data_IF_800608548749
#
_entry.id   IF_800608548749
#
_cell.length_a   1.000
_cell.length_b   1.000
_cell.length_c   1.000
_cell.angle_alpha   90.00
_cell.angle_beta   90.00
_cell.angle_gamma   90.00
#
_symmetry.space_group_name_H-M   'P 1'
#
loop_
_entity.id
_entity.type
_entity.pdbx_description
1 polymer ?
#
# COMPACT_ATOMS: atom_id res chain seq x y z
N UNK A 1 -1.30 -51.64 -59.96
CA UNK A 1 -1.08 -50.56 -58.80
C UNK A 1 -2.27 -49.26 -59.36
N UNK A 2 -3.03 -48.51 -59.30
CA UNK A 2 -3.39 -47.73 -58.03
C UNK A 2 -3.11 -46.28 -58.65
N UNK A 3 -4.14 -45.34 -58.50
CA UNK A 3 -5.70 -45.23 -57.87
C UNK A 3 -6.60 -44.67 -58.55
N UNK A 4 -7.94 -44.76 -58.22
CA UNK A 4 -8.73 -44.37 -58.81
C UNK A 4 -9.71 -43.39 -57.77
N UNK A 5 -10.44 -42.10 -58.10
CA UNK A 5 -11.59 -41.24 -56.94
C UNK A 5 -11.07 -39.90 -57.25
N UNK A 6 -12.14 -39.17 -58.82
CA UNK A 6 -13.49 -39.27 -58.17
C UNK A 6 -14.00 -39.06 -56.98
N UNK A 7 -14.54 -37.65 -56.32
CA UNK A 7 -15.47 -36.29 -57.02
C UNK A 7 -16.13 -35.86 -55.52
N UNK A 8 -16.46 -34.88 -56.42
CA UNK A 8 -17.68 -34.50 -55.49
C UNK A 8 -17.02 -33.13 -54.20
N UNK A 9 -17.74 -32.18 -53.74
CA UNK A 9 -18.72 -31.13 -54.33
C UNK A 9 -18.92 -29.93 -53.38
N UNK A 10 -18.68 -28.79 -54.73
CA UNK A 10 -18.66 -27.26 -54.05
C UNK A 10 -20.14 -27.49 -53.20
N UNK A 11 -20.50 -26.53 -52.33
CA UNK A 11 -21.64 -25.39 -52.21
C UNK A 11 -20.19 -24.49 -51.29
N UNK A 12 -20.17 -23.20 -51.63
CA UNK A 12 -20.64 -21.91 -51.08
C UNK A 12 -21.72 -21.17 -49.91
N UNK A 13 -21.26 -20.29 -48.62
CA UNK A 13 -21.52 -19.50 -48.71
C UNK A 13 -21.07 -18.30 -47.41
N UNK A 14 -21.48 -17.61 -48.05
CA UNK A 14 -20.40 -16.49 -47.25
C UNK A 14 -20.52 -15.60 -45.99
N UNK A 15 -19.25 -14.93 -45.28
CA UNK A 15 -19.63 -13.66 -44.22
C UNK A 15 -20.68 -13.84 -42.96
N UNK A 16 -19.86 -13.76 -41.82
CA UNK A 16 -19.89 -12.86 -41.12
C UNK A 16 -18.96 -12.12 -40.56
N UNK A 17 -18.33 -10.98 -40.80
CA UNK A 17 -17.32 -10.38 -40.48
C UNK A 17 -18.16 -9.64 -38.51
N UNK A 18 -17.21 -9.91 -37.85
CA UNK A 18 -17.92 -9.45 -36.36
C UNK A 18 -16.33 -8.35 -35.46
N UNK A 19 -16.57 -7.25 -36.01
CA UNK A 19 -14.79 -7.01 -35.44
C UNK A 19 -15.77 -6.01 -33.85
N UNK A 20 -14.90 -6.09 -33.00
CA UNK A 20 -14.84 -5.40 -32.18
C UNK A 20 -15.25 -5.63 -30.99
N UNK A 21 -14.67 -6.34 -29.49
CA UNK A 21 -14.63 -6.14 -28.13
C UNK A 21 -13.47 -6.18 -27.76
N UNK A 22 -12.63 -4.91 -27.37
CA UNK A 22 -11.55 -4.73 -26.08
C UNK A 22 -11.70 -4.88 -25.11
N UNK A 23 -10.71 -5.68 -24.47
CA UNK A 23 -10.66 -5.00 -23.32
C UNK A 23 -10.27 -6.36 -22.27
N UNK A 24 -9.66 -7.42 -22.49
CA UNK A 24 -8.68 -7.39 -21.25
C UNK A 24 -7.20 -8.37 -22.05
N UNK A 25 -6.30 -7.54 -21.96
CA UNK A 25 -4.87 -7.75 -21.94
C UNK A 25 -5.04 -8.30 -20.49
N UNK A 26 -5.25 -9.76 -20.53
CA UNK A 26 -4.32 -10.72 -19.47
C UNK A 26 -2.82 -9.69 -19.14
N UNK A 27 -2.66 -9.24 -18.19
CA UNK A 27 -1.32 -8.31 -18.31
C UNK A 27 -0.59 -9.24 -17.54
N UNK A 28 0.16 -9.78 -18.41
CA UNK A 28 1.20 -10.69 -18.35
C UNK A 28 2.21 -10.54 -16.74
N UNK A 29 2.31 -11.44 -16.02
CA UNK A 29 3.05 -10.88 -15.16
C UNK A 29 4.21 -10.33 -15.81
N UNK A 30 5.21 -9.02 -15.47
CA UNK A 30 6.07 -8.52 -15.67
C UNK A 30 7.03 -9.93 -15.08
N UNK A 31 8.17 -9.45 -16.33
CA UNK A 31 8.95 -10.80 -16.68
C UNK A 31 9.90 -10.72 -15.35
N UNK A 32 10.69 -9.84 -14.58
CA UNK A 32 10.60 -9.47 -13.73
C UNK A 32 10.00 -10.38 -12.34
N UNK A 33 9.09 -10.33 -12.26
CA UNK A 33 8.31 -11.28 -11.13
C UNK A 33 8.69 -12.82 -11.42
N UNK A 34 8.63 -13.08 -12.65
CA UNK A 34 9.10 -14.53 -12.60
C UNK A 34 10.70 -14.73 -12.34
N UNK A 35 11.61 -13.57 -12.97
CA UNK A 35 13.03 -13.85 -12.18
C UNK A 35 13.19 -13.66 -10.64
N UNK A 36 12.67 -12.83 -10.32
CA UNK A 36 12.76 -12.89 -8.77
C UNK A 36 11.97 -14.23 -8.08
N UNK A 37 10.77 -14.33 -7.97
CA UNK A 37 10.42 -15.52 -8.20
C UNK A 37 11.53 -16.96 -7.94
N UNK A 38 12.01 -16.89 -8.92
CA UNK A 38 13.10 -18.43 -9.36
C UNK A 38 13.84 -17.81 -8.76
N UNK A 39 14.53 -16.96 -8.12
CA UNK A 39 16.20 -16.33 -7.48
C UNK A 39 16.15 -16.66 -6.06
N UNK A 40 14.42 -16.33 -5.66
CA UNK A 40 13.87 -16.45 -4.04
C UNK A 40 13.92 -17.97 -3.87
N UNK A 41 13.07 -18.87 -4.54
CA UNK A 41 12.94 -20.00 -4.70
C UNK A 41 14.20 -20.86 -4.30
N UNK A 42 15.28 -20.64 -5.40
CA UNK A 42 16.51 -21.46 -5.32
C UNK A 42 16.96 -20.93 -3.94
N UNK A 43 16.88 -19.98 -3.50
CA UNK A 43 17.59 -19.60 -2.57
C UNK A 43 16.95 -20.08 -0.82
N UNK A 44 15.53 -20.05 -1.00
CA UNK A 44 14.92 -20.79 -0.05
C UNK A 44 15.56 -22.26 -0.11
N UNK A 45 15.34 -22.46 -0.89
CA UNK A 45 15.90 -24.18 -1.53
C UNK A 45 17.17 -24.65 -1.14
N UNK A 46 18.00 -23.97 -1.12
CA UNK A 46 19.32 -23.84 -0.95
C UNK A 46 19.49 -23.49 0.75
N UNK A 47 18.69 -22.72 1.33
CA UNK A 47 19.34 -22.77 2.84
C UNK A 47 18.48 -23.32 3.37
N UNK A 48 17.25 -23.86 3.18
CA UNK A 48 16.71 -25.06 3.97
C UNK A 48 16.95 -26.56 3.89
N UNK A 49 18.20 -26.91 2.84
CA UNK A 49 19.00 -27.98 2.45
C UNK A 49 20.31 -27.66 3.34
N UNK A 50 20.80 -27.13 3.42
CA UNK A 50 22.10 -26.46 4.18
C UNK A 50 21.59 -26.45 6.27
N UNK A 51 20.18 -25.96 5.91
CA UNK A 51 19.79 -25.73 7.81
C UNK A 51 18.81 -27.25 8.34
N UNK A 52 19.09 -28.34 7.55
CA UNK A 52 18.82 -29.53 8.01
C UNK A 52 20.35 -30.43 8.35
N UNK A 53 21.78 -29.77 8.28
CA UNK A 53 22.48 -30.06 8.82
C UNK A 53 23.19 -29.49 10.08
N UNK A 54 22.85 -28.19 10.51
CA UNK A 54 23.00 -27.47 11.25
C UNK A 54 21.60 -27.46 12.58
N UNK A 55 21.96 -28.78 13.05
CA UNK A 55 20.26 -28.89 14.12
C UNK A 55 19.84 -27.90 15.22
N UNK A 56 21.12 -26.95 16.16
CA UNK A 56 21.38 -26.16 17.07
C UNK A 56 21.65 -24.69 16.40
N UNK A 57 20.21 -23.91 16.99
CA UNK A 57 20.63 -22.50 17.56
C UNK A 57 19.99 -21.59 16.35
N UNK A 58 18.48 -21.60 15.70
CA UNK A 58 18.44 -20.75 14.92
C UNK A 58 17.81 -19.74 15.44
N UNK A 59 18.17 -18.17 14.96
CA UNK A 59 17.50 -17.13 15.55
C UNK A 59 15.88 -16.98 14.47
N UNK A 60 15.22 -17.14 15.67
CA UNK A 60 13.64 -16.74 15.11
C UNK A 60 13.67 -15.06 15.00
N UNK A 61 13.17 -14.18 14.20
CA UNK A 61 12.59 -13.46 13.93
C UNK A 61 11.09 -12.79 14.28
N UNK A 62 10.97 -12.09 14.04
CA UNK A 62 9.25 -11.00 13.39
C UNK A 62 8.83 -11.65 12.04
N UNK A 63 9.66 -11.73 10.96
CA UNK A 63 9.56 -12.32 10.23
C UNK A 63 8.77 -13.72 9.56
N UNK A 64 9.30 -14.51 11.12
CA UNK A 64 9.18 -16.31 10.73
C UNK A 64 7.85 -16.12 11.00
N UNK A 65 6.83 -16.93 10.16
CA UNK A 65 5.85 -17.18 10.56
C UNK A 65 5.85 -18.80 11.12
N UNK A 66 4.51 -19.20 11.64
CA UNK A 66 4.01 -20.13 12.71
C UNK A 66 4.31 -21.26 11.33
N UNK A 67 3.62 -21.33 9.90
CA UNK A 67 3.76 -21.95 8.86
C UNK A 67 4.29 -21.62 7.72
N UNK A 68 4.54 -21.99 6.99
CA UNK A 68 4.38 -21.44 5.59
C UNK A 68 3.53 -21.19 4.79
N UNK A 69 3.17 -20.11 3.91
CA UNK A 69 2.09 -19.72 3.50
C UNK A 69 1.52 -20.59 2.14
N UNK A 70 0.22 -21.21 2.03
CA UNK A 70 -0.24 -21.99 1.18
C UNK A 70 0.06 -21.70 -0.58
N UNK A 71 1.01 -20.77 -0.60
CA UNK A 71 0.84 -20.21 -2.02
C UNK A 71 2.08 -20.20 -2.17
N UNK A 72 2.47 -20.16 -3.68
CA UNK A 72 4.11 -20.09 -4.17
C UNK A 72 4.86 -18.57 -3.98
N UNK A 73 5.59 -18.23 -4.27
CA UNK A 73 6.34 -17.33 -4.24
C UNK A 73 5.89 -16.32 -5.16
N UNK A 74 5.74 -16.95 -6.84
CA UNK A 74 5.21 -16.64 -8.16
C UNK A 74 3.71 -15.83 -7.54
N UNK A 75 2.99 -16.50 -7.37
CA UNK A 75 1.75 -16.29 -6.90
C UNK A 75 1.41 -15.48 -5.75
N UNK A 76 2.10 -15.27 -5.16
CA UNK A 76 2.40 -14.51 -4.31
C UNK A 76 2.84 -12.92 -4.79
N UNK A 77 3.95 -12.79 -5.80
CA UNK A 77 4.33 -11.47 -6.39
C UNK A 77 3.47 -11.24 -7.25
N UNK A 78 2.71 -11.81 -7.83
CA UNK A 78 1.67 -11.49 -8.78
C UNK A 78 0.62 -11.27 -8.41
N UNK A 79 -0.23 -11.60 -7.05
CA UNK A 79 -1.27 -11.04 -6.46
C UNK A 79 -0.32 -9.48 -5.79
N UNK A 80 0.22 -9.18 -5.30
CA UNK A 80 1.31 -8.13 -4.98
C UNK A 80 0.90 -6.82 -6.31
N UNK A 81 1.45 -7.57 -7.36
CA UNK A 81 1.22 -6.39 -8.29
C UNK A 81 0.19 -6.11 -8.61
N UNK A 82 -0.85 -7.18 -8.67
CA UNK A 82 -2.48 -6.94 -9.45
C UNK A 82 -2.87 -6.06 -8.36
N UNK A 83 -2.63 -5.80 -7.08
CA UNK A 83 -3.50 -5.07 -6.33
C UNK A 83 -2.77 -3.93 -5.11
N UNK A 84 -1.42 -4.02 -5.82
CA UNK A 84 -0.12 -2.55 -5.44
C UNK A 84 -0.33 -2.01 -7.05
N UNK A 85 -0.57 -0.29 -6.41
CA UNK A 85 -0.47 0.12 -8.04
C UNK A 85 0.45 0.49 -7.65
N UNK A 86 1.64 0.07 -7.53
CA UNK A 86 3.02 0.01 -7.59
C UNK A 86 4.15 -0.90 -8.77
N UNK A 87 4.88 -0.14 -9.34
CA UNK A 87 5.55 -0.05 -10.50
C UNK A 87 6.63 -1.29 -10.45
N UNK A 88 7.29 -2.17 -11.56
CA UNK A 88 7.53 -3.23 -11.73
C UNK A 88 8.99 -2.95 -10.87
N UNK A 89 9.68 -1.95 -11.27
CA UNK A 89 10.86 -1.33 -10.22
C UNK A 89 10.78 -1.51 -8.85
N UNK A 90 9.50 -1.18 -8.05
CA UNK A 90 9.60 -1.51 -6.65
C UNK A 90 10.06 -2.76 -6.49
N UNK A 91 9.65 -4.20 -7.13
CA UNK A 91 10.43 -5.49 -7.07
C UNK A 91 11.57 -5.68 -7.33
N UNK A 92 12.19 -4.91 -7.52
CA UNK A 92 13.58 -4.81 -8.13
C UNK A 92 14.48 -4.62 -6.82
N UNK A 93 13.79 -3.31 -6.22
CA UNK A 93 14.38 -2.55 -5.17
C UNK A 93 14.21 -3.23 -3.72
N UNK A 94 13.25 -3.86 -3.93
CA UNK A 94 12.31 -4.67 -2.71
C UNK A 94 13.34 -5.97 -2.80
N UNK A 95 13.77 -6.72 -3.72
CA UNK A 95 14.48 -7.12 -3.81
C UNK A 95 15.98 -7.00 -3.51
N UNK A 96 16.39 -6.08 -3.57
CA UNK A 96 17.69 -5.28 -2.80
C UNK A 96 17.92 -5.44 -1.83
N UNK A 97 16.64 -5.01 -0.82
CA UNK A 97 16.52 -4.60 0.20
C UNK A 97 16.41 -6.01 1.49
N UNK A 98 16.25 -7.20 0.81
CA UNK A 98 16.31 -8.31 0.75
C UNK A 98 17.56 -8.77 1.16
N UNK A 99 18.17 -8.81 0.34
CA UNK A 99 19.41 -9.21 -0.52
C UNK A 99 20.79 -8.06 1.15
N UNK A 100 20.25 -7.15 0.80
CA UNK A 100 21.16 -5.62 2.05
C UNK A 100 20.56 -6.44 3.89
N UNK A 101 19.39 -7.22 3.80
CA UNK A 101 19.48 -7.20 5.26
C UNK A 101 19.95 -8.63 5.39
N UNK A 102 20.05 -9.65 4.33
CA UNK A 102 20.64 -10.38 4.34
C UNK A 102 22.19 -10.69 4.94
N UNK A 103 22.64 -9.97 4.36
CA UNK A 103 24.14 -9.53 4.08
C UNK A 103 24.67 -8.59 5.98
N UNK A 104 23.33 -7.81 6.77
CA UNK A 104 23.75 -7.77 7.45
C UNK A 104 23.31 -8.55 8.78
N UNK A 105 22.18 -9.66 8.63
CA UNK A 105 22.13 -10.48 9.14
C UNK A 105 21.98 -12.17 8.75
N UNK A 106 23.33 -12.16 8.62
CA UNK A 106 23.87 -14.06 7.96
C UNK A 106 23.21 -14.76 8.63
N UNK A 107 22.73 -14.56 10.09
CA UNK A 107 22.23 -16.17 11.08
C UNK A 107 20.91 -16.46 10.81
N UNK A 108 20.23 -15.63 10.13
CA UNK A 108 18.56 -15.32 9.43
C UNK A 108 18.54 -15.29 8.06
N UNK A 109 18.78 -17.16 7.35
CA UNK A 109 18.32 -16.93 6.38
C UNK A 109 17.48 -17.27 5.75
N UNK A 110 16.65 -16.60 4.74
CA UNK A 110 15.69 -16.96 4.39
C UNK A 110 14.88 -17.78 3.89
N UNK A 111 14.22 -18.46 4.41
CA UNK A 111 12.96 -19.75 4.22
C UNK A 111 11.75 -19.52 3.69
N UNK A 112 11.02 -20.90 3.40
CA UNK A 112 9.78 -20.85 3.12
C UNK A 112 8.62 -20.41 4.19
N UNK A 113 9.16 -20.42 5.57
CA UNK A 113 8.43 -19.39 7.08
C UNK A 113 8.61 -18.16 6.92
N UNK A 114 9.53 -17.39 6.17
CA UNK A 114 9.61 -15.88 6.34
C UNK A 114 9.98 -14.78 4.87
N UNK A 115 9.91 -15.66 3.42
CA UNK A 115 10.15 -14.89 2.64
C UNK A 115 9.16 -14.47 1.94
N UNK A 116 7.94 -14.93 2.04
CA UNK A 116 6.40 -13.76 1.67
C UNK A 116 6.40 -12.57 3.10
N UNK A 117 6.84 -13.11 3.79
CA UNK A 117 6.64 -11.82 5.28
C UNK A 117 7.82 -10.51 4.98
N UNK A 118 9.17 -10.93 4.42
CA UNK A 118 9.81 -10.19 3.90
C UNK A 118 9.76 -9.55 2.53
N UNK A 119 8.96 -10.62 1.66
CA UNK A 119 8.42 -9.49 0.44
C UNK A 119 7.69 -8.73 0.44
N UNK A 120 6.65 -8.96 1.29
CA UNK A 120 5.59 -8.03 1.01
C UNK A 120 6.27 -6.73 2.61
N UNK A 121 7.05 -6.55 3.26
CA UNK A 121 8.12 -5.93 4.10
C UNK A 121 8.44 -4.75 3.13
N UNK A 122 9.72 -5.89 2.51
CA UNK A 122 10.47 -5.36 1.68
C UNK A 122 9.94 -4.04 -0.07
N UNK A 123 9.12 -4.52 -0.52
CA UNK A 123 8.15 -4.27 -1.22
C UNK A 123 6.87 -2.71 -0.54
N UNK A 124 6.55 -2.97 -0.12
CA UNK A 124 6.08 -2.27 0.58
C UNK A 124 6.17 -0.72 0.92
N UNK A 125 8.16 -1.00 1.21
CA UNK A 125 9.53 -0.08 1.69
C UNK A 125 9.53 0.67 0.44
N UNK A 126 9.92 -0.49 -0.88
CA UNK A 126 10.13 0.24 -1.71
C UNK A 126 8.94 1.31 -2.71
N UNK A 127 7.84 0.90 -2.49
CA UNK A 127 6.68 1.04 -3.01
C UNK A 127 6.73 2.82 -2.20
N UNK A 128 6.77 2.87 -0.89
CA UNK A 128 6.66 3.78 -0.50
C UNK A 128 7.91 5.42 -0.76
N UNK A 129 8.70 4.49 -1.35
CA UNK A 129 10.16 5.59 -1.95
C UNK A 129 10.25 6.16 -3.18
N UNK A 130 9.96 4.97 -3.89
CA UNK A 130 9.77 4.59 -5.65
C UNK A 130 8.57 5.23 -6.15
N UNK A 131 7.26 4.87 -5.75
CA UNK A 131 6.28 4.66 -6.18
C UNK A 131 5.30 5.85 -4.87
N UNK A 132 6.21 6.72 -4.13
CA UNK A 132 5.23 7.59 -3.57
C UNK A 132 4.53 8.80 -4.76
N UNK A 133 3.24 8.01 -4.92
CA UNK A 133 2.36 8.10 -6.41
C UNK A 133 2.18 9.10 -6.70
N UNK A 134 3.47 10.23 -6.80
CA UNK A 134 3.24 11.51 -7.17
C UNK A 134 4.52 11.96 -7.30
N UNK A 135 5.84 11.30 -7.49
CA UNK A 135 7.08 11.68 -7.43
C UNK A 135 7.04 12.95 -8.19
N UNK A 136 6.63 13.14 -9.79
CA UNK A 136 7.03 14.13 -10.58
C UNK A 136 5.66 15.28 -10.17
N UNK A 137 4.74 15.10 -9.78
CA UNK A 137 3.49 15.61 -9.23
C UNK A 137 3.69 16.46 -8.07
N UNK A 138 4.28 15.87 -6.87
CA UNK A 138 4.91 16.13 -5.66
C UNK A 138 5.84 17.46 -6.31
N UNK A 139 6.95 17.18 -6.96
CA UNK A 139 8.16 18.07 -7.88
C UNK A 139 7.39 19.17 -8.43
N UNK A 140 6.11 19.08 -9.72
CA UNK A 140 5.42 20.11 -9.94
C UNK A 140 4.71 21.13 -8.65
N UNK A 141 4.22 20.13 -8.05
CA UNK A 141 3.76 20.70 -6.77
C UNK A 141 4.24 21.78 -5.64
N UNK A 142 5.64 21.70 -5.56
CA UNK A 142 6.73 21.98 -5.20
C UNK A 142 6.89 22.91 -5.72
N UNK A 143 7.38 23.27 -7.22
CA UNK A 143 7.74 23.97 -8.18
C UNK A 143 6.21 25.02 -8.10
N UNK A 144 5.22 24.70 -7.92
CA UNK A 144 4.26 25.33 -8.64
C UNK A 144 3.80 26.26 -7.13
N UNK A 145 4.12 25.30 -5.77
CA UNK A 145 4.15 26.33 -4.36
C UNK A 145 5.14 27.23 -4.60
N UNK A 146 6.04 27.15 -4.72
CA UNK A 146 7.22 28.50 -5.21
C UNK A 146 7.49 29.50 -5.68
N UNK A 147 6.35 28.89 -7.01
CA UNK A 147 6.37 29.95 -8.11
C UNK A 147 5.07 30.92 -7.73
N UNK A 148 4.73 30.19 -6.49
CA UNK A 148 3.00 31.16 -5.60
C UNK A 148 3.64 32.06 -4.43
N UNK A 149 5.26 31.71 -4.30
CA UNK A 149 5.77 32.20 -3.09
C UNK A 149 4.86 32.04 -1.52
N UNK A 150 3.88 31.08 -1.65
CA UNK A 150 3.03 30.44 -0.86
C UNK A 150 2.16 30.96 -0.45
N UNK A 151 1.72 32.09 -1.55
CA UNK A 151 0.55 32.92 -0.52
C UNK A 151 -0.51 32.30 -1.55
N UNK A 152 -1.57 31.23 -0.61
CA UNK A 152 -2.08 30.61 -0.82
C UNK A 152 -3.42 30.93 -0.30
N UNK A 153 -3.83 32.29 0.06
CA UNK A 153 -4.81 32.57 1.02
C UNK A 153 -6.25 32.76 -0.12
N UNK A 154 -7.00 32.61 0.19
CA UNK A 154 -8.31 33.32 -0.81
C UNK A 154 -9.13 34.03 -0.08
N UNK A 155 -10.05 34.81 -0.37
CA UNK A 155 -10.60 35.35 0.67
C UNK A 155 -11.67 35.14 0.04
N UNK A 156 -12.86 35.50 0.60
CA UNK A 156 -14.34 35.44 0.13
C UNK A 156 -14.58 35.96 -1.09
N UNK A 157 -14.53 37.82 -1.00
CA UNK A 157 -14.59 38.46 -2.19
C UNK A 157 -14.17 38.39 -3.23
N UNK A 158 -12.59 37.53 -3.04
CA UNK A 158 -11.78 37.28 -4.53
C UNK A 158 -12.12 35.64 -4.84
N UNK A 159 -12.75 34.87 -4.06
CA UNK A 159 -13.56 33.91 -4.44
C UNK A 159 -14.67 34.00 -5.46
N UNK A 160 -16.06 34.94 -4.68
CA UNK A 160 -17.09 35.26 -5.43
C UNK A 160 -16.75 35.95 -7.00
N UNK A 161 -15.79 36.32 -7.13
CA UNK A 161 -15.22 37.24 -8.19
C UNK A 161 -14.83 36.61 -9.28
N UNK A 162 -14.49 35.24 -8.69
CA UNK A 162 -13.28 34.32 -9.65
C UNK A 162 -14.35 33.32 -10.04
N UNK A 163 -15.36 32.90 -8.98
CA UNK A 163 -16.71 32.27 -9.59
C UNK A 163 -17.52 33.37 -10.60
N UNK A 164 -17.82 33.93 -10.49
CA UNK A 164 -18.71 35.19 -11.60
C UNK A 164 -18.10 35.12 -12.85
N UNK A 165 -16.39 35.20 -12.69
CA UNK A 165 -16.14 34.93 -14.01
C UNK A 165 -16.17 33.76 -14.39
N UNK A 166 -15.88 32.75 -14.02
CA UNK A 166 -15.91 31.57 -14.53
C UNK A 166 -17.33 31.27 -15.16
N UNK A 167 -18.37 31.86 -14.92
CA UNK A 167 -19.31 31.58 -15.37
C UNK A 167 -19.84 32.37 -16.31
N UNK A 168 -19.78 33.32 -16.24
CA UNK A 168 -19.20 34.37 -17.49
C UNK A 168 -18.38 33.55 -18.71
N UNK A 169 -17.47 33.11 -18.31
CA UNK A 169 -17.11 32.20 -19.35
C UNK A 169 -17.08 31.08 -19.96
N UNK A 170 -18.04 30.16 -19.15
CA UNK A 170 -18.80 29.39 -19.46
C UNK A 170 -19.96 29.64 -20.08
N UNK A 171 -20.75 30.86 -20.16
CA UNK A 171 -21.93 31.06 -20.95
C UNK A 171 -21.47 31.60 -22.10
N UNK A 172 -20.37 31.95 -22.68
CA UNK A 172 -19.27 32.16 -23.10
C UNK A 172 -19.22 31.22 -24.14
N UNK A 173 -18.47 30.26 -23.64
CA UNK A 173 -17.99 28.70 -24.17
C UNK A 173 -19.55 28.30 -24.46
N UNK A 174 -20.68 28.69 -24.73
CA UNK A 174 -21.87 28.15 -24.74
C UNK A 174 -22.84 26.90 -24.03
N UNK A 175 -21.79 26.63 -23.27
CA UNK A 175 -22.16 25.43 -21.96
C UNK A 175 -23.26 26.31 -21.02
N UNK A 176 -24.48 25.48 -20.75
CA UNK A 176 -25.04 25.79 -20.14
C UNK A 176 -24.80 25.00 -18.50
N UNK A 177 -24.76 26.27 -17.36
CA UNK A 177 -24.66 25.50 -15.88
C UNK A 177 -26.16 25.34 -15.60
N UNK A 178 -26.58 23.68 -14.96
CA UNK A 178 -27.60 24.22 -14.64
C UNK A 178 -28.08 24.36 -12.87
N UNK A 179 -26.85 24.70 -12.46
CA UNK A 179 -27.05 25.13 -11.25
C UNK A 179 -25.63 26.51 -10.98
N UNK A 180 -25.55 27.40 -10.24
CA UNK A 180 -24.88 28.86 -9.96
C UNK A 180 -23.76 28.06 -9.06
N UNK A 181 -22.32 28.48 -9.83
CA UNK A 181 -21.35 28.10 -8.74
C UNK A 181 -20.94 28.16 -7.01
N UNK A 182 -21.59 29.21 -6.74
CA UNK A 182 -21.58 29.77 -5.81
C UNK A 182 -22.29 28.71 -4.87
N UNK A 183 -23.35 27.94 -5.00
CA UNK A 183 -24.24 27.22 -4.27
C UNK A 183 -23.82 25.71 -3.90
N UNK A 184 -22.33 25.57 -5.09
CA UNK A 184 -21.86 24.26 -4.85
C UNK A 184 -20.81 24.35 -3.57
N UNK A 185 -20.43 25.49 -3.31
CA UNK A 185 -18.89 26.34 -2.57
C UNK A 185 -19.40 26.40 -1.39
N UNK A 186 -20.91 26.94 -0.72
CA UNK A 186 -21.36 26.71 0.57
C UNK A 186 -21.14 25.22 0.95
N UNK A 187 -21.87 24.49 0.02
CA UNK A 187 -22.13 22.76 0.10
C UNK A 187 -20.46 22.49 0.82
N UNK A 188 -19.44 22.55 -0.39
CA UNK A 188 -18.30 22.52 0.33
C UNK A 188 -17.28 22.87 1.54
N UNK A 189 -17.76 24.24 1.40
CA UNK A 189 -17.39 24.95 3.08
C UNK A 189 -17.96 24.64 4.17
N UNK A 190 -19.42 24.25 4.19
CA UNK A 190 -19.85 23.42 5.05
C UNK A 190 -19.59 21.54 5.46
N UNK A 191 -19.08 20.95 4.59
CA UNK A 191 -18.60 20.19 4.75
C UNK A 191 -17.13 19.61 4.48
N UNK A 192 -16.10 20.61 4.47
CA UNK A 192 -14.65 20.94 5.36
C UNK A 192 -15.24 21.41 6.60
N UNK A 193 -15.84 22.10 7.47
CA UNK A 193 -15.98 22.59 8.16
C UNK A 193 -16.76 21.45 9.04
N UNK A 194 -17.16 20.72 8.81
CA UNK A 194 -18.27 19.48 9.76
C UNK A 194 -17.01 18.49 9.56
N UNK A 195 -16.17 18.52 8.63
CA UNK A 195 -14.81 17.51 8.72
C UNK A 195 -13.79 17.75 9.99
N UNK A 196 -13.31 19.45 10.10
CA UNK A 196 -12.39 19.62 11.05
C UNK A 196 -13.28 19.41 12.20
N UNK A 197 -14.57 19.98 12.57
CA UNK A 197 -14.91 19.55 14.05
C UNK A 197 -14.87 17.86 13.82
N UNK A 198 -15.09 17.13 13.48
CA UNK A 198 -15.12 15.44 13.43
C UNK A 198 -13.63 15.31 13.76
N UNK A 199 -12.64 15.73 13.09
CA UNK A 199 -11.38 15.24 13.66
C UNK A 199 -10.79 15.73 14.63
N UNK A 200 -11.43 17.31 15.48
CA UNK A 200 -10.80 17.99 16.51
C UNK A 200 -11.78 16.39 17.74
N UNK A 201 -12.86 16.16 17.28
CA UNK A 201 -13.57 15.42 18.39
C UNK A 201 -13.08 14.29 18.77
N UNK A 202 -12.68 13.52 17.43
CA UNK A 202 -11.94 12.17 17.71
C UNK A 202 -10.16 12.01 18.06
N UNK A 203 -9.18 13.58 18.17
CA UNK A 203 -8.60 13.98 18.76
C UNK A 203 -8.54 14.17 20.25
N UNK A 204 -9.69 15.22 20.83
CA UNK A 204 -9.85 15.14 21.94
C UNK A 204 -10.34 13.66 22.73
N UNK A 205 -11.40 12.84 21.68
CA UNK A 205 -11.61 11.21 22.12
C UNK A 205 -10.44 10.77 22.66
N UNK A 206 -9.45 10.84 21.63
CA UNK A 206 -8.23 10.00 21.88
C UNK A 206 -7.23 10.57 22.83
N UNK A 207 -7.41 11.81 23.27
CA UNK A 207 -6.45 12.65 24.36
C UNK A 207 -7.46 11.96 25.90
N UNK A 208 -7.97 11.91 25.67
CA UNK A 208 -9.27 11.63 26.78
C UNK A 208 -8.93 9.93 27.12
N UNK A 209 -8.49 9.15 25.95
CA UNK A 209 -8.40 7.60 26.62
C UNK A 209 -6.93 7.49 27.29
N UNK A 210 -5.73 8.47 26.35
CA UNK A 210 -4.74 8.55 26.78
C UNK A 210 -4.11 8.66 28.51
N UNK A 211 -5.42 10.13 28.72
CA UNK A 211 -5.09 10.48 30.02
C UNK A 211 -6.16 9.47 31.17
N UNK A 212 -7.11 8.53 30.72
CA UNK A 212 -7.43 7.61 31.22
C UNK A 212 -6.47 6.76 31.67
N UNK A 213 -6.00 6.50 30.50
CA UNK A 213 -4.59 5.07 30.86
C UNK A 213 -3.67 5.47 31.91
N UNK A 214 -3.36 6.69 31.65
CA UNK A 214 -2.40 6.87 32.42
C UNK A 214 -3.13 6.91 33.91
N UNK A 215 -3.99 7.30 34.11
CA UNK A 215 -4.77 7.11 35.68
C UNK A 215 -4.58 5.93 36.48
N UNK A 216 -4.95 4.93 35.38
CA UNK A 216 -5.08 3.29 35.80
C UNK A 216 -3.76 3.14 36.18
N UNK A 217 -2.65 3.50 35.43
CA UNK A 217 -1.44 2.99 35.32
C UNK A 217 -0.58 3.61 36.49
N UNK A 218 -1.19 4.68 37.13
CA UNK A 218 -0.41 5.82 38.15
C UNK A 218 -1.68 5.02 39.69
N UNK A 219 -2.84 4.54 39.47
CA UNK A 219 -3.61 4.00 40.75
C UNK A 219 -2.86 2.28 41.15
N UNK A 220 -2.53 1.68 39.77
CA UNK A 220 -1.79 0.35 40.38
C UNK A 220 -0.32 0.63 40.80
N UNK A 221 0.18 1.37 40.40
CA UNK A 221 1.28 1.80 41.32
C UNK A 221 1.56 2.57 42.44
N UNK A 222 0.37 2.80 42.97
CA UNK A 222 0.44 2.88 44.15
C UNK A 222 -0.43 1.99 45.22
N UNK A 223 -1.01 0.89 44.56
CA UNK A 223 -1.06 -0.32 45.49
C UNK A 223 0.08 -1.07 45.23
N UNK A 224 1.20 -0.78 44.67
CA UNK A 224 2.41 -1.88 44.54
C UNK A 224 2.69 -1.13 45.91
N UNK A 225 2.88 0.34 46.49
CA UNK A 225 4.33 0.70 47.70
C UNK A 225 3.32 0.60 48.57
N UNK A 226 1.96 0.33 49.20
CA UNK A 226 1.48 -0.26 49.61
C UNK A 226 1.83 -1.94 50.49
N UNK A 227 2.45 -2.67 49.52
CA UNK A 227 2.24 -3.85 49.85
C UNK A 227 4.25 -4.25 50.10
N UNK A 228 4.77 -3.11 50.84
CA UNK A 228 6.21 -3.21 51.02
C UNK A 228 6.77 -2.88 51.89
N UNK A 229 5.70 -2.54 53.31
CA UNK A 229 5.90 -1.57 54.64
C UNK A 229 6.59 -3.18 55.45
N UNK A 230 7.32 -3.16 55.83
CA UNK A 230 7.99 -4.40 56.64
C UNK A 230 7.15 -4.02 57.89
N UNK A 231 6.64 -5.23 58.58
CA UNK A 231 5.96 -5.26 60.14
C UNK A 231 7.19 -5.03 61.18
N UNK A 232 6.86 -4.00 61.67
CA UNK A 232 7.54 -3.39 63.19
C UNK A 232 7.72 -4.25 63.90
N UNK A 233 8.35 -5.08 64.28
CA UNK A 233 9.02 -6.05 65.96
C UNK A 233 8.33 -5.63 67.05
N UNK A 234 7.19 -5.93 67.29
CA UNK A 234 7.48 -5.06 68.93
C UNK A 234 7.50 -5.99 69.50
N UNK A 235 8.51 -5.80 70.67
CA UNK A 235 8.98 -6.78 71.51
C UNK A 235 7.90 -6.80 72.73
N UNK A 236 7.88 -7.88 73.40
CA UNK A 236 7.63 -7.59 75.19
C UNK A 236 6.01 -7.96 75.24
N UNK A 237 5.23 -8.92 76.57
CA UNK A 237 5.95 -10.07 77.01
C UNK A 237 4.96 -10.75 77.53
#
# INVERSE_FOLDING_TARGET
MGKVHEGDMEVHLAEETVPGASDATEREAPRVLLALAAALERLVGRNERCLKDISEHRKMTIYHGLRPPNISVLKYLERMHKYSNCSPSCFVVGFVYIDHLLHKQPDVPIISLNVHRLLITSVMVATKLLDDVNAELNALEIDFLFRLDFRLQVTSNMFEGYCSHLEKEMMLAGQRLEKPLSKAVDIASEEIAQEKQRLSEDIQRKLRLVMNHSAVTYANSRNLQSLVSPPSSSLAS
#
